data_IF_692441995575
#
_entry.id   IF_692441995575
#
_cell.length_a   1.000
_cell.length_b   1.000
_cell.length_c   1.000
_cell.angle_alpha   90.00
_cell.angle_beta   90.00
_cell.angle_gamma   90.00
#
_symmetry.space_group_name_H-M   'P 1'
#
loop_
_entity.id
_entity.type
_entity.pdbx_description
1 polymer ?
#
# COMPACT_ATOMS: atom_id res chain seq x y z
N UNK A 1 9.39 -15.90 -26.29
CA UNK A 1 8.84 -17.65 -26.04
C UNK A 1 9.85 -18.60 -26.47
N UNK A 2 10.48 -18.00 -27.93
CA UNK A 2 11.23 -19.76 -28.41
C UNK A 2 12.21 -19.95 -27.09
N UNK A 3 13.31 -18.44 -26.94
CA UNK A 3 14.66 -18.42 -26.36
C UNK A 3 14.45 -19.37 -25.02
N UNK A 4 12.98 -18.79 -24.22
CA UNK A 4 13.09 -19.10 -22.94
C UNK A 4 12.84 -20.62 -23.05
N UNK A 5 12.14 -21.25 -23.96
CA UNK A 5 12.41 -23.29 -23.97
C UNK A 5 13.17 -23.29 -24.11
N UNK A 6 14.49 -22.86 -25.43
CA UNK A 6 15.61 -23.28 -25.53
C UNK A 6 16.76 -23.29 -24.25
N UNK A 7 16.21 -22.64 -23.81
CA UNK A 7 17.51 -22.13 -22.26
C UNK A 7 16.73 -22.45 -21.11
N UNK A 8 15.66 -22.96 -21.51
CA UNK A 8 15.12 -23.60 -20.27
C UNK A 8 14.64 -23.02 -18.87
N UNK A 9 14.63 -21.71 -19.11
CA UNK A 9 14.32 -20.16 -18.39
C UNK A 9 12.87 -20.34 -17.74
N UNK A 10 12.95 -20.44 -16.51
CA UNK A 10 11.46 -20.71 -15.80
C UNK A 10 11.44 -19.26 -15.30
N UNK A 11 9.94 -18.72 -14.31
CA UNK A 11 9.74 -18.08 -13.56
C UNK A 11 10.71 -17.81 -12.61
N UNK A 12 10.50 -19.09 -11.41
CA UNK A 12 11.85 -19.07 -11.20
C UNK A 12 13.42 -18.55 -10.88
N UNK A 13 13.92 -18.60 -12.10
CA UNK A 13 14.97 -18.80 -12.97
C UNK A 13 15.14 -16.72 -13.20
N UNK A 14 14.22 -15.81 -13.24
CA UNK A 14 13.82 -14.50 -12.89
C UNK A 14 13.41 -13.88 -11.86
N UNK A 15 12.33 -14.61 -11.19
CA UNK A 15 11.50 -13.97 -9.98
C UNK A 15 12.34 -14.25 -8.34
N UNK A 16 13.48 -13.80 -8.66
CA UNK A 16 14.96 -13.56 -7.63
C UNK A 16 14.40 -12.49 -6.54
N UNK A 17 15.34 -12.58 -5.35
CA UNK A 17 15.07 -11.83 -4.17
C UNK A 17 15.97 -10.12 -4.75
N UNK A 18 16.56 -10.17 -5.72
CA UNK A 18 17.06 -9.40 -6.55
C UNK A 18 16.05 -9.19 -7.51
N UNK A 19 15.42 -9.39 -8.23
CA UNK A 19 14.25 -9.05 -9.08
C UNK A 19 13.18 -8.16 -8.31
N UNK A 20 12.71 -8.95 -7.06
CA UNK A 20 12.04 -8.33 -6.00
C UNK A 20 12.38 -6.93 -5.67
N UNK A 21 13.45 -6.56 -4.91
CA UNK A 21 13.99 -5.47 -4.86
C UNK A 21 14.33 -4.61 -5.75
N UNK A 22 14.24 -4.93 -7.17
CA UNK A 22 14.30 -3.97 -8.36
C UNK A 22 12.48 -3.43 -8.92
N UNK A 23 11.79 -4.14 -8.42
CA UNK A 23 10.43 -4.46 -8.41
C UNK A 23 10.08 -3.24 -7.18
N UNK A 24 10.25 -3.31 -5.96
CA UNK A 24 10.10 -2.68 -4.79
C UNK A 24 10.74 -0.85 -5.08
N UNK A 25 11.75 -0.86 -5.35
CA UNK A 25 12.35 0.07 -5.82
C UNK A 25 11.97 0.93 -6.91
N UNK A 26 11.55 0.21 -7.99
CA UNK A 26 10.81 0.71 -8.94
C UNK A 26 9.14 1.17 -8.58
N UNK A 27 9.12 0.75 -7.94
CA UNK A 27 7.13 1.29 -6.84
C UNK A 27 7.19 1.76 -6.48
N UNK A 28 8.88 2.58 -5.64
CA UNK A 28 9.17 3.38 -4.69
C UNK A 28 8.96 4.67 -5.75
N UNK A 29 10.36 4.39 -6.28
CA UNK A 29 10.40 5.75 -7.37
C UNK A 29 10.03 6.75 -8.25
N UNK A 30 8.85 5.82 -8.65
CA UNK A 30 7.15 5.89 -9.26
C UNK A 30 6.09 6.56 -8.52
N UNK A 31 6.54 6.74 -6.96
CA UNK A 31 5.11 6.42 -6.29
C UNK A 31 3.76 5.68 -6.48
N UNK A 32 4.35 4.67 -6.56
CA UNK A 32 3.13 3.45 -7.21
C UNK A 32 2.31 3.22 -5.57
N UNK A 33 1.31 2.45 -6.10
CA UNK A 33 -0.18 1.94 -5.55
C UNK A 33 0.90 1.27 -3.95
N UNK A 34 -0.31 1.54 -3.55
CA UNK A 34 0.09 0.37 -1.93
C UNK A 34 -0.30 -1.08 -1.88
N UNK A 35 -1.44 -1.32 -2.97
CA UNK A 35 -1.64 -2.68 -3.92
C UNK A 35 -0.40 -3.32 -4.23
N UNK A 36 0.47 -3.03 -4.48
CA UNK A 36 1.76 -3.33 -5.37
C UNK A 36 2.48 -4.47 -3.89
N UNK A 37 2.12 -3.85 -2.16
CA UNK A 37 2.49 -4.54 -1.45
C UNK A 37 2.02 -5.44 -1.56
N UNK A 38 0.54 -6.20 -1.78
CA UNK A 38 0.03 -7.30 -1.36
C UNK A 38 0.68 -8.34 -2.59
N UNK A 39 0.55 -7.76 -3.42
CA UNK A 39 1.28 -8.42 -4.52
C UNK A 39 2.55 -9.16 -5.01
N UNK A 40 3.52 -8.54 -4.72
CA UNK A 40 4.49 -8.83 -4.63
C UNK A 40 4.61 -9.71 -3.16
N UNK A 41 3.81 -9.59 -2.23
CA UNK A 41 4.41 -10.49 -1.06
C UNK A 41 3.39 -11.73 -1.46
N UNK A 42 2.30 -11.70 -2.60
CA UNK A 42 1.86 -13.07 -2.99
C UNK A 42 2.72 -13.73 -3.85
N UNK A 43 3.78 -12.77 -4.53
CA UNK A 43 4.03 -13.53 -6.10
C UNK A 43 5.54 -13.69 -5.38
N UNK A 44 6.12 -13.31 -4.55
CA UNK A 44 7.21 -13.87 -3.65
C UNK A 44 7.03 -15.16 -2.79
N UNK A 45 6.06 -15.49 -2.41
CA UNK A 45 5.40 -16.66 -1.24
C UNK A 45 5.36 -17.97 -2.96
N UNK A 46 4.40 -17.28 -4.00
CA UNK A 46 4.72 -18.78 -4.88
C UNK A 46 6.05 -18.98 -5.48
N UNK A 47 7.21 -18.57 -5.47
CA UNK A 47 8.52 -19.01 -6.06
C UNK A 47 9.65 -19.11 -4.73
N UNK A 48 8.72 -19.69 -3.68
CA UNK A 48 9.20 -19.62 -2.39
C UNK A 48 10.67 -18.66 -1.67
N UNK A 49 10.31 -17.13 -1.92
CA UNK A 49 10.91 -16.44 -1.52
C UNK A 49 10.25 -15.44 -0.21
N UNK A 50 10.95 -15.40 0.85
CA UNK A 50 9.65 -14.54 1.80
C UNK A 50 10.16 -13.31 1.60
N UNK A 51 9.50 -12.37 1.33
CA UNK A 51 8.90 -10.70 1.61
C UNK A 51 8.12 -10.50 2.38
N UNK A 52 8.70 -9.29 3.43
CA UNK A 52 7.89 -8.48 4.61
C UNK A 52 7.58 -7.32 4.33
N UNK A 53 6.79 -6.63 5.03
CA UNK A 53 6.61 -5.03 5.41
C UNK A 53 7.77 -4.68 5.58
N UNK A 54 8.57 -5.15 6.81
CA UNK A 54 9.79 -4.47 6.61
C UNK A 54 10.75 -4.42 5.99
N UNK A 55 11.08 -4.96 4.88
CA UNK A 55 12.09 -5.16 3.71
C UNK A 55 11.18 -3.70 2.87
N UNK A 56 9.87 -4.14 2.95
CA UNK A 56 9.32 -2.53 1.78
C UNK A 56 9.77 -1.08 2.98
N UNK A 57 9.70 -1.33 4.11
CA UNK A 57 9.95 0.21 4.54
C UNK A 57 11.59 0.56 4.91
N UNK A 58 12.25 -0.94 4.89
CA UNK A 58 14.03 -0.43 4.86
C UNK A 58 14.11 0.01 3.06
N UNK A 59 13.34 -0.32 2.08
CA UNK A 59 13.62 -0.02 0.68
C UNK A 59 12.96 1.95 0.62
N UNK A 60 11.70 1.85 1.27
CA UNK A 60 10.95 3.18 1.35
C UNK A 60 11.92 4.42 1.95
N UNK A 61 12.44 4.38 2.69
CA UNK A 61 13.88 4.67 3.96
C UNK A 61 14.73 5.20 3.16
N UNK A 62 15.21 3.88 2.03
CA UNK A 62 16.72 3.77 1.34
C UNK A 62 16.36 4.69 -0.57
N UNK A 63 14.79 4.51 -0.51
CA UNK A 63 14.68 5.31 -2.19
C UNK A 63 13.68 6.72 -2.14
N UNK A 64 14.61 7.64 -3.02
CA UNK A 64 13.40 8.76 -3.30
C UNK A 64 12.34 9.01 -3.71
N UNK A 65 11.28 8.97 -4.25
CA UNK A 65 10.11 9.67 -5.14
C UNK A 65 10.98 10.31 -5.95
N UNK A 66 10.79 10.40 -7.34
CA UNK A 66 11.52 10.80 -8.70
C UNK A 66 10.47 11.19 -9.74
N UNK A 67 9.61 9.98 -9.50
CA UNK A 67 8.01 10.40 -10.78
C UNK A 67 7.06 11.57 -10.13
N UNK A 68 6.65 12.59 -11.23
CA UNK A 68 5.67 13.66 -10.48
C UNK A 68 4.69 13.48 -11.45
N UNK A 69 4.13 11.52 -11.18
CA UNK A 69 3.10 11.01 -11.69
C UNK A 69 1.62 11.26 -10.16
N UNK A 70 0.49 10.93 -11.06
CA UNK A 70 -0.70 10.83 -10.93
C UNK A 70 -0.95 9.74 -10.22
N UNK A 71 -1.48 9.52 -9.19
CA UNK A 71 -2.66 10.36 -8.43
C UNK A 71 -1.69 11.52 -6.89
N UNK A 72 -0.34 11.41 -6.90
CA UNK A 72 0.34 12.64 -6.30
C UNK A 72 0.59 13.74 -6.47
N UNK A 73 1.12 13.54 -7.94
CA UNK A 73 1.56 14.39 -8.98
C UNK A 73 0.74 14.79 -10.11
N UNK A 74 1.06 15.42 -11.29
CA UNK A 74 0.60 16.31 -12.25
C UNK A 74 0.28 15.07 -13.32
N UNK A 75 1.80 13.94 -14.03
CA UNK A 75 1.54 13.45 -15.19
C UNK A 75 0.69 12.25 -15.37
N UNK A 76 0.92 11.26 -16.53
CA UNK A 76 0.30 10.21 -16.74
C UNK A 76 1.22 9.37 -17.07
N UNK A 77 1.43 7.96 -16.99
CA UNK A 77 2.44 7.05 -17.97
C UNK A 77 2.06 7.33 -19.60
N UNK A 78 1.64 8.29 -20.18
CA UNK A 78 1.69 8.67 -21.37
C UNK A 78 2.69 9.33 -21.85
N UNK A 79 3.01 10.07 -20.58
CA UNK A 79 4.25 11.45 -20.37
C UNK A 79 5.58 10.90 -19.92
N UNK A 80 5.48 9.73 -19.16
CA UNK A 80 6.68 8.79 -19.46
C UNK A 80 7.16 7.81 -20.12
N UNK A 81 6.17 7.02 -21.01
CA UNK A 81 6.34 6.67 -22.54
C UNK A 81 7.39 8.08 -23.77
N UNK A 82 6.78 8.83 -23.54
CA UNK A 82 6.94 10.33 -24.32
C UNK A 82 8.68 10.77 -23.98
N UNK A 83 8.99 10.38 -22.73
CA UNK A 83 10.57 10.61 -22.81
C UNK A 83 11.33 9.68 -22.55
N UNK A 84 10.59 8.36 -23.22
CA UNK A 84 11.81 7.06 -23.90
C UNK A 84 11.11 6.08 -22.73
N UNK A 85 10.02 6.12 -21.78
CA UNK A 85 9.57 4.78 -21.18
C UNK A 85 10.09 4.44 -19.97
N UNK A 86 9.87 3.29 -19.62
CA UNK A 86 10.04 2.56 -18.79
C UNK A 86 11.63 2.22 -18.52
N UNK A 87 12.19 1.29 -20.22
CA UNK A 87 13.31 1.30 -19.69
C UNK A 87 14.35 2.18 -19.77
N UNK A 88 13.96 3.76 -20.15
CA UNK A 88 14.68 4.64 -19.62
C UNK A 88 14.78 4.71 -18.34
N UNK A 89 13.89 5.05 -17.62
CA UNK A 89 13.52 5.01 -16.02
C UNK A 89 15.00 4.19 -15.62
N UNK A 90 14.52 2.41 -16.20
CA UNK A 90 15.56 1.65 -15.63
C UNK A 90 16.63 1.95 -16.14
N UNK A 91 17.30 2.23 -16.81
CA UNK A 91 18.56 2.93 -17.27
C UNK A 91 19.21 3.73 -16.45
N UNK A 92 18.52 4.70 -16.03
CA UNK A 92 18.83 5.96 -14.82
C UNK A 92 19.03 5.02 -13.42
N UNK A 93 18.05 4.37 -13.11
CA UNK A 93 17.63 4.31 -11.73
C UNK A 93 19.38 2.82 -11.80
N UNK A 94 19.57 2.18 -12.93
CA UNK A 94 21.11 1.61 -13.00
C UNK A 94 22.45 2.07 -12.39
N UNK A 95 22.33 3.28 -13.68
CA UNK A 95 23.30 4.30 -13.35
C UNK A 95 23.81 5.12 -11.88
N UNK A 96 22.46 4.69 -11.28
CA UNK A 96 22.44 5.32 -9.89
C UNK A 96 22.79 4.03 -9.13
N UNK A 97 22.78 3.08 -9.40
CA UNK A 97 23.34 1.51 -8.12
C UNK A 97 22.39 1.36 -7.39
N UNK A 98 20.97 1.67 -8.03
CA UNK A 98 19.43 1.24 -7.13
C UNK A 98 19.39 0.37 -7.91
N UNK A 99 19.40 -0.29 -8.85
CA UNK A 99 18.93 -1.63 -9.26
C UNK A 99 20.36 -2.39 -9.31
N UNK A 100 19.87 -3.98 -9.31
CA UNK A 100 20.54 -5.45 -9.80
C UNK A 100 20.16 -5.42 -11.22
N UNK A 101 21.56 -5.17 -12.07
CA UNK A 101 21.62 -5.12 -13.74
C UNK A 101 21.61 -6.56 -13.73
N UNK A 102 22.35 -7.48 -13.22
CA UNK A 102 22.38 -8.93 -13.26
C UNK A 102 21.38 -9.94 -13.69
N UNK A 103 20.30 -9.30 -12.75
CA UNK A 103 19.14 -9.92 -13.14
C UNK A 103 18.22 -10.36 -14.25
N UNK A 104 18.52 -11.90 -14.64
CA UNK A 104 17.48 -12.70 -15.88
C UNK A 104 16.76 -11.73 -16.30
N UNK A 105 16.10 -11.90 -17.39
CA UNK A 105 14.91 -11.11 -17.73
C UNK A 105 13.80 -11.85 -18.69
N UNK A 106 12.95 -12.13 -19.03
CA UNK A 106 12.05 -12.81 -19.89
C UNK A 106 12.72 -12.66 -21.57
N UNK A 107 13.64 -11.97 -22.05
CA UNK A 107 14.31 -11.81 -23.03
C UNK A 107 15.79 -12.78 -23.35
N UNK A 108 15.77 -13.77 -22.31
CA UNK A 108 17.32 -14.58 -21.90
C UNK A 108 18.40 -13.62 -22.22
N UNK A 109 18.64 -12.01 -21.73
CA UNK A 109 19.08 -11.40 -21.04
C UNK A 109 19.01 -10.71 -19.56
N UNK A 110 19.83 -10.19 -18.95
CA UNK A 110 20.15 -9.51 -18.15
C UNK A 110 19.32 -8.01 -18.30
N UNK A 111 19.02 -7.44 -16.88
CA UNK A 111 18.20 -6.11 -16.97
C UNK A 111 19.70 -5.25 -17.64
N UNK A 112 20.12 -4.97 -17.33
CA UNK A 112 21.32 -3.93 -17.80
C UNK A 112 21.89 -4.22 -19.32
N UNK A 113 21.82 -5.71 -19.75
CA UNK A 113 21.79 -5.62 -21.29
C UNK A 113 20.66 -5.16 -21.95
N UNK A 114 19.34 -5.09 -21.13
CA UNK A 114 18.19 -4.69 -22.04
C UNK A 114 17.72 -3.47 -22.11
N UNK A 115 18.42 -2.84 -21.23
CA UNK A 115 18.03 -0.90 -21.25
C UNK A 115 19.48 -0.42 -21.82
N UNK A 116 20.73 -1.15 -22.18
CA UNK A 116 21.76 -0.63 -22.90
C UNK A 116 21.53 0.81 -23.97
N UNK A 117 20.32 0.12 -24.49
CA UNK A 117 20.15 1.06 -25.94
C UNK A 117 18.97 1.84 -25.41
N UNK A 118 18.32 2.24 -24.41
CA UNK A 118 17.51 2.59 -23.93
C UNK A 118 17.97 4.14 -23.89
N UNK A 119 17.16 5.14 -24.56
CA UNK A 119 17.66 6.68 -24.66
C UNK A 119 17.70 6.99 -23.16
N UNK A 120 19.17 7.35 -22.62
CA UNK A 120 18.98 8.89 -21.35
C UNK A 120 17.90 9.62 -20.86
N UNK A 121 17.90 9.61 -19.77
CA UNK A 121 16.63 10.92 -19.63
C UNK A 121 17.05 12.27 -19.72
N UNK A 122 16.80 13.25 -20.36
CA UNK A 122 16.94 14.23 -20.46
C UNK A 122 16.18 15.11 -19.38
N UNK A 123 16.97 15.66 -18.37
CA UNK A 123 16.10 16.37 -17.23
C UNK A 123 16.06 18.14 -17.69
N UNK A 124 16.68 18.17 -18.79
CA UNK A 124 16.54 19.74 -19.10
C UNK A 124 14.98 20.49 -20.24
N UNK A 125 14.59 18.73 -20.51
CA UNK A 125 13.48 19.21 -21.22
C UNK A 125 12.40 18.70 -20.77
N UNK A 126 11.94 18.11 -19.70
CA UNK A 126 11.23 17.30 -19.31
C UNK A 126 11.25 17.42 -17.56
N UNK A 127 9.66 17.62 -17.41
CA UNK A 127 9.87 17.69 -15.25
C UNK A 127 8.38 16.38 -15.16
N UNK A 128 8.95 15.05 -16.17
CA UNK A 128 8.02 14.11 -15.59
C UNK A 128 8.79 13.20 -14.70
N UNK A 129 10.40 13.03 -14.72
CA UNK A 129 11.13 12.15 -13.92
C UNK A 129 12.17 13.45 -13.71
N UNK A 130 12.54 13.19 -12.23
CA UNK A 130 13.18 14.34 -11.47
C UNK A 130 14.62 13.84 -11.23
N UNK A 131 16.00 14.33 -11.62
CA UNK A 131 17.30 13.59 -10.66
C UNK A 131 17.21 13.50 -9.75
N UNK A 132 17.56 12.05 -9.33
CA UNK A 132 17.90 11.86 -7.76
C UNK A 132 18.10 12.53 -6.74
N UNK A 133 19.35 13.04 -7.16
CA UNK A 133 19.81 14.31 -6.33
C UNK A 133 19.17 15.73 -6.09
N UNK A 134 17.74 15.57 -6.64
CA UNK A 134 16.66 16.40 -6.54
C UNK A 134 15.68 15.98 -6.32
N UNK A 135 14.93 15.50 -5.82
CA UNK A 135 14.06 14.53 -5.69
C UNK A 135 12.20 15.52 -5.41
N UNK A 136 11.73 14.40 -5.75
CA UNK A 136 9.97 15.45 -5.10
C UNK A 136 10.47 14.70 -3.64
N UNK A 137 10.62 13.81 -3.39
CA UNK A 137 10.51 13.39 -2.01
C UNK A 137 11.91 12.66 -1.61
N UNK A 138 12.94 12.48 -0.77
CA UNK A 138 14.15 11.95 -0.25
C UNK A 138 13.51 10.51 0.05
N UNK A 139 12.60 9.99 0.43
CA UNK A 139 12.27 8.53 1.06
C UNK A 139 10.83 8.35 0.37
N UNK A 140 10.15 7.32 0.32
CA UNK A 140 9.20 6.44 -0.81
C UNK A 140 7.82 6.92 -0.02
N UNK A 141 7.02 7.13 -0.76
CA UNK A 141 5.61 7.02 -0.51
C UNK A 141 4.82 6.08 0.39
N UNK A 142 5.49 4.71 0.03
CA UNK A 142 4.90 4.04 0.87
C UNK A 142 5.31 3.95 1.92
N UNK A 143 4.63 3.26 3.47
CA UNK A 143 5.20 3.99 4.62
C UNK A 143 4.35 2.59 5.29
N UNK A 144 4.83 1.57 6.03
CA UNK A 144 4.42 0.48 6.41
C UNK A 144 4.63 0.90 7.91
N UNK A 145 3.11 1.45 8.70
CA UNK A 145 2.71 1.63 10.23
C UNK A 145 2.51 0.50 10.79
N UNK A 146 3.45 0.44 11.94
CA UNK A 146 2.97 -0.56 13.31
C UNK A 146 2.28 0.16 14.27
N UNK A 147 2.50 -0.01 15.39
CA UNK A 147 1.01 0.19 16.65
C UNK A 147 0.49 -0.38 16.63
N UNK A 148 -0.20 0.26 18.25
CA UNK A 148 -1.35 -1.01 19.03
C UNK A 148 -2.57 -0.98 17.98
N UNK A 149 -2.86 -0.29 17.17
CA UNK A 149 -3.87 -0.69 16.06
C UNK A 149 -3.70 -1.29 15.14
N UNK A 150 -2.55 -1.51 14.46
CA UNK A 150 -1.43 -2.60 13.82
C UNK A 150 -0.80 -3.26 13.79
N UNK A 151 -0.58 -3.66 14.49
CA UNK A 151 0.31 -5.05 15.34
C UNK A 151 1.28 -6.09 14.86
N UNK A 152 0.21 -6.21 13.54
CA UNK A 152 0.94 -6.94 12.33
C UNK A 152 1.29 -6.07 11.22
N UNK A 153 1.19 -4.32 11.10
CA UNK A 153 1.77 -4.09 10.23
C UNK A 153 0.67 -3.52 9.53
N UNK A 154 0.27 -2.49 8.77
CA UNK A 154 -0.56 -1.78 7.38
C UNK A 154 0.48 -1.10 6.66
N UNK A 155 -0.29 -0.40 5.61
CA UNK A 155 0.05 0.30 4.63
C UNK A 155 -0.86 1.24 4.45
N UNK A 156 0.68 2.71 4.82
CA UNK A 156 0.32 4.16 4.37
C UNK A 156 0.72 4.56 3.12
N UNK A 157 -0.21 5.43 1.95
CA UNK A 157 1.07 6.49 1.12
C UNK A 157 0.71 7.97 2.13
N UNK A 158 1.98 8.13 2.59
CA UNK A 158 2.37 9.39 2.47
C UNK A 158 3.72 10.21 2.05
N UNK A 159 2.63 11.23 0.82
CA UNK A 159 3.45 12.21 0.05
C UNK A 159 4.33 13.29 0.62
N UNK A 160 4.06 13.34 1.94
CA UNK A 160 4.55 15.13 2.79
C UNK A 160 4.06 16.14 2.40
N UNK A 161 2.67 16.25 1.77
CA UNK A 161 1.56 17.34 1.52
C UNK A 161 0.87 17.40 2.75
N UNK A 162 0.68 16.19 3.54
CA UNK A 162 -0.42 16.06 4.59
C UNK A 162 0.48 16.08 5.55
N UNK A 163 1.89 16.33 6.14
CA UNK A 163 2.21 16.46 6.97
C UNK A 163 3.29 15.28 7.80
N UNK A 164 3.60 15.20 9.04
CA UNK A 164 4.31 14.31 9.48
C UNK A 164 3.04 13.22 10.68
N UNK A 165 2.54 14.18 11.35
CA UNK A 165 1.36 13.67 11.91
C UNK A 165 0.15 14.01 12.17
N UNK A 166 -0.94 12.73 12.24
CA UNK A 166 -2.18 13.22 12.70
C UNK A 166 -3.13 13.12 13.64
N UNK A 167 -3.76 13.72 14.61
CA UNK A 167 -4.77 13.17 15.86
C UNK A 167 -5.68 13.51 15.61
N UNK A 168 -6.95 12.78 15.75
CA UNK A 168 -8.02 13.27 16.42
C UNK A 168 -8.69 11.95 16.35
N UNK A 169 -10.57 12.53 16.74
CA UNK A 169 -11.58 11.58 17.41
C UNK A 169 -11.57 10.64 16.29
N UNK A 170 -11.98 9.71 16.64
CA UNK A 170 -12.60 8.10 15.54
C UNK A 170 -14.23 8.36 15.39
N UNK A 171 -14.13 7.97 14.23
CA UNK A 171 -15.39 7.98 13.71
C UNK A 171 -15.31 6.40 12.69
N UNK A 172 -16.17 6.08 13.64
CA UNK A 172 -16.46 4.06 13.60
C UNK A 172 -17.20 3.71 12.34
N UNK A 173 -17.31 3.27 11.28
CA UNK A 173 -18.21 2.76 10.73
C UNK A 173 -17.99 1.23 9.96
N UNK A 174 -18.79 0.49 9.86
CA UNK A 174 -18.90 -1.35 9.89
C UNK A 174 -19.06 -1.29 8.27
N UNK A 175 -18.61 -1.17 7.29
CA UNK A 175 -18.37 -1.07 6.05
C UNK A 175 -18.55 0.34 5.41
N UNK A 176 -18.67 0.49 3.63
CA UNK A 176 -18.49 1.33 3.16
C UNK A 176 -19.77 2.07 2.94
N UNK A 177 -21.23 1.49 3.32
CA UNK A 177 -22.58 2.02 2.79
C UNK A 177 -22.51 2.95 4.09
N UNK A 178 -22.32 3.03 5.54
CA UNK A 178 -22.57 3.29 6.31
C UNK A 178 -21.45 4.62 6.41
N UNK A 179 -20.62 4.44 5.73
CA UNK A 179 -19.57 5.98 6.01
C UNK A 179 -20.54 6.69 5.10
N UNK A 180 -20.76 6.46 3.79
CA UNK A 180 -21.39 7.34 2.73
C UNK A 180 -22.66 7.96 3.53
N UNK A 181 -23.13 7.44 4.61
CA UNK A 181 -24.17 7.95 5.05
C UNK A 181 -23.59 8.54 6.39
N UNK A 182 -22.81 8.38 6.80
CA UNK A 182 -22.12 9.38 7.70
C UNK A 182 -21.76 10.62 7.19
N UNK A 183 -20.77 10.94 5.91
CA UNK A 183 -20.69 11.38 5.38
C UNK A 183 -22.10 12.14 5.18
N UNK A 184 -22.90 12.34 3.97
CA UNK A 184 -24.08 12.58 3.95
C UNK A 184 -24.80 13.18 5.50
N UNK A 185 -25.17 12.90 6.70
CA UNK A 185 -25.61 13.26 7.51
C UNK A 185 -24.59 14.17 8.44
N UNK A 186 -23.44 14.86 7.81
CA UNK A 186 -22.29 15.51 8.92
C UNK A 186 -22.13 14.82 10.05
N UNK A 187 -22.15 13.37 9.98
CA UNK A 187 -21.54 12.59 11.15
C UNK A 187 -19.67 12.99 11.44
N UNK A 188 -19.51 12.96 10.00
CA UNK A 188 -17.94 13.54 9.62
C UNK A 188 -17.96 14.48 9.46
N UNK A 189 -16.35 14.79 10.18
CA UNK A 189 -16.14 16.20 10.41
C UNK A 189 -14.85 16.90 10.16
N UNK A 190 -14.52 18.29 9.94
CA UNK A 190 -12.52 18.16 10.16
C UNK A 190 -11.91 18.33 11.28
N UNK A 191 -10.89 17.46 11.12
CA UNK A 191 -10.33 16.89 12.43
C UNK A 191 -10.51 15.31 12.96
N UNK A 192 -11.22 14.46 12.53
CA UNK A 192 -11.88 13.11 12.76
C UNK A 192 -11.23 12.32 12.04
N UNK A 193 -10.90 11.17 12.78
CA UNK A 193 -9.94 10.01 11.75
C UNK A 193 -11.27 9.22 11.47
N UNK A 194 -11.72 8.88 10.36
CA UNK A 194 -12.79 8.29 9.87
C UNK A 194 -12.23 6.61 9.67
N UNK A 195 -12.85 5.80 10.62
CA UNK A 195 -12.21 4.43 10.85
C UNK A 195 -13.24 3.42 10.16
N UNK A 196 -13.01 2.35 9.07
CA UNK A 196 -13.72 1.85 8.47
C UNK A 196 -13.40 0.63 8.77
N UNK A 197 -14.16 -0.48 9.25
CA UNK A 197 -13.62 -1.46 9.76
C UNK A 197 -14.60 -2.58 9.22
N UNK A 198 -14.30 -4.23 9.25
CA UNK A 198 -14.82 -5.02 8.46
C UNK A 198 -15.14 -5.33 7.28
N UNK A 199 -13.95 -4.48 6.59
CA UNK A 199 -13.80 -4.61 5.28
C UNK A 199 -12.65 -5.37 4.65
N UNK A 200 -11.92 -6.07 5.59
CA UNK A 200 -10.77 -6.23 5.60
C UNK A 200 -11.15 -8.25 4.30
N UNK A 201 -9.82 -8.70 4.23
CA UNK A 201 -10.11 -9.83 3.86
C UNK A 201 -10.61 -10.88 4.02
N UNK A 202 -11.27 -11.08 5.36
CA UNK A 202 -12.55 -12.05 5.80
C UNK A 202 -13.66 -11.62 6.49
N UNK A 203 -13.45 -10.47 6.51
CA UNK A 203 -14.50 -9.25 7.05
C UNK A 203 -15.53 -9.03 5.90
N UNK A 204 -15.47 -8.49 4.80
CA UNK A 204 -15.64 -8.23 3.75
C UNK A 204 -17.13 -9.12 3.37
N UNK A 205 -16.54 -10.71 2.71
CA UNK A 205 -14.92 -10.67 2.87
C UNK A 205 -14.50 -10.10 1.14
N UNK A 206 -13.31 -10.52 0.43
CA UNK A 206 -12.59 -10.23 -0.03
C UNK A 206 -11.81 -8.85 -0.35
N UNK A 207 -11.58 -8.06 0.86
CA UNK A 207 -10.47 -7.02 0.81
C UNK A 207 -11.21 -6.15 -0.60
N UNK A 208 -12.18 -5.53 -0.42
CA UNK A 208 -12.78 -5.04 -1.65
C UNK A 208 -11.78 -2.95 -1.35
N UNK A 209 -11.66 -2.26 -2.68
CA UNK A 209 -11.36 -1.42 -2.63
C UNK A 209 -12.46 -0.22 -2.83
N UNK A 210 -11.87 0.98 -1.81
CA UNK A 210 -13.06 1.79 -1.54
C UNK A 210 -12.68 2.88 -1.99
N UNK A 211 -13.47 3.04 -3.66
CA UNK A 211 -13.16 4.43 -4.05
C UNK A 211 -14.33 5.64 -3.73
N UNK A 212 -15.12 5.15 -3.46
CA UNK A 212 -16.59 5.92 -2.93
C UNK A 212 -16.31 6.42 -2.01
N UNK A 213 -16.22 6.38 -1.10
CA UNK A 213 -15.93 7.01 0.45
C UNK A 213 -15.01 8.13 0.35
N UNK A 214 -13.61 7.82 -0.60
CA UNK A 214 -12.66 8.89 -0.97
C UNK A 214 -13.13 9.69 -1.67
N UNK A 215 -14.10 9.70 -2.87
CA UNK A 215 -14.51 10.64 -3.18
C UNK A 215 -15.37 11.78 -3.10
N UNK A 216 -16.22 11.31 -1.87
CA UNK A 216 -17.57 11.45 -1.30
C UNK A 216 -16.93 12.60 -0.11
N UNK A 217 -15.27 12.13 0.65
CA UNK A 217 -15.17 12.83 1.40
C UNK A 217 -14.21 14.27 0.99
N UNK A 218 -13.51 14.22 -0.14
CA UNK A 218 -13.01 15.30 -0.89
C UNK A 218 -14.40 15.80 -1.65
N UNK A 219 -15.72 15.16 -2.39
CA UNK A 219 -16.38 16.04 -2.58
C UNK A 219 -17.40 16.70 -1.11
N UNK A 220 -17.08 16.78 -0.14
CA UNK A 220 -17.76 17.51 1.10
C UNK A 220 -16.30 18.45 1.56
N UNK A 221 -15.48 18.29 0.97
CA UNK A 221 -14.38 19.69 1.25
C UNK A 221 -12.94 18.90 2.51
N UNK A 222 -13.74 17.27 2.81
CA UNK A 222 -12.63 17.24 4.32
C UNK A 222 -11.90 16.61 3.59
N UNK A 223 -10.90 16.19 2.59
CA UNK A 223 -10.19 15.63 2.37
C UNK A 223 -8.63 15.39 2.75
N UNK A 224 -7.92 17.21 2.85
CA UNK A 224 -7.35 17.31 4.02
C UNK A 224 -7.42 17.77 5.12
N UNK A 225 -8.19 17.43 5.45
CA UNK A 225 -8.86 17.34 6.92
C UNK A 225 -8.76 16.75 8.06
N UNK A 226 -8.78 15.25 7.27
CA UNK A 226 -9.46 14.17 7.77
C UNK A 226 -8.51 12.91 7.60
N UNK A 227 -8.41 12.02 8.55
CA UNK A 227 -7.47 10.48 8.06
C UNK A 227 -8.25 9.56 7.54
N UNK A 228 -8.26 8.92 7.02
CA UNK A 228 -9.01 7.32 6.85
C UNK A 228 -8.18 6.49 7.27
N UNK A 229 -8.46 5.64 7.74
CA UNK A 229 -8.14 3.80 8.22
C UNK A 229 -8.85 2.80 7.90
N UNK A 230 -8.62 1.83 7.70
CA UNK A 230 -9.24 0.60 6.81
C UNK A 230 -8.53 -0.40 7.26
N UNK A 231 -9.17 -1.64 7.44
CA UNK A 231 -8.69 -3.36 7.56
C UNK A 231 -9.01 -3.57 6.21
N UNK A 232 -9.57 -2.79 5.13
CA UNK A 232 -9.71 -3.36 4.00
C UNK A 232 -8.33 -2.21 3.03
N UNK A 233 -8.69 -1.77 1.69
CA UNK A 233 -8.20 -0.82 1.12
C UNK A 233 -8.29 -0.01 0.32
N UNK A 234 -8.12 1.13 0.20
CA UNK A 234 -8.07 2.80 -0.55
C UNK A 234 -7.63 2.40 -1.94
N UNK A 235 -8.55 3.02 -3.03
CA UNK A 235 -8.20 3.35 -4.05
C UNK A 235 -6.73 4.40 -3.90
N UNK A 236 -5.97 4.34 -5.07
CA UNK A 236 -4.69 4.98 -5.34
C UNK A 236 -4.56 6.47 -5.01
N UNK A 237 -5.91 7.22 -5.79
CA UNK A 237 -6.30 8.35 -6.25
C UNK A 237 -6.20 9.26 -4.75
N UNK A 238 -5.61 8.79 -3.67
CA UNK A 238 -6.53 9.88 -2.77
C UNK A 238 -5.29 10.88 -2.06
N UNK A 239 -5.62 11.86 -1.45
CA UNK A 239 -4.76 12.54 -0.59
C UNK A 239 -5.34 12.62 0.90
N UNK A 240 -3.93 13.24 1.63
CA UNK A 240 -4.47 12.79 3.30
C UNK A 240 -3.52 11.83 3.89
N UNK A 241 -3.45 11.35 5.13
CA UNK A 241 -3.60 10.42 5.97
C UNK A 241 -4.20 9.28 5.12
N UNK A 242 -3.92 8.53 4.90
CA UNK A 242 -4.90 7.20 4.29
C UNK A 242 -3.73 5.98 4.44
N UNK A 243 -4.33 5.21 5.55
CA UNK A 243 -3.86 3.44 5.93
C UNK A 243 -5.08 2.96 5.36
N UNK A 244 -4.23 1.92 4.59
CA UNK A 244 -5.45 0.38 4.51
C UNK A 244 -4.74 -0.95 4.78
N UNK A 245 -4.95 -1.72 5.22
CA UNK A 245 -4.25 -3.08 5.03
C UNK A 245 -4.13 -3.66 6.87
N UNK A 246 -4.62 -2.50 7.65
CA UNK A 246 -4.30 -2.92 8.94
C UNK A 246 -4.64 -4.31 9.43
N UNK A 247 -3.82 -4.82 10.15
CA UNK A 247 -3.11 -6.27 10.32
C UNK A 247 -3.59 -6.57 11.43
N UNK A 248 -4.18 -7.56 12.53
CA UNK A 248 -4.97 -7.78 11.98
C UNK A 248 -6.07 -7.25 12.11
N UNK A 249 -7.19 -7.67 10.82
CA UNK A 249 -8.85 -7.01 10.80
C UNK A 249 -9.27 -7.14 11.97
N UNK A 250 -10.20 -6.72 12.02
CA UNK A 250 -11.68 -6.48 12.40
C UNK A 250 -12.66 -7.53 12.89
N UNK A 251 -12.74 -8.54 11.47
CA UNK A 251 -13.18 -9.73 11.39
C UNK A 251 -12.71 -10.27 12.28
N UNK A 252 -10.90 -10.67 12.73
CA UNK A 252 -10.80 -11.60 13.42
C UNK A 252 -9.97 -11.19 14.74
N UNK A 253 -10.64 -10.36 15.21
CA UNK A 253 -10.58 -9.15 16.89
C UNK A 253 -9.36 -8.92 16.84
N UNK A 254 -8.78 -7.92 15.69
CA UNK A 254 -7.61 -6.93 15.61
C UNK A 254 -8.37 -5.91 16.41
N UNK A 255 -7.26 -4.79 16.87
CA UNK A 255 -8.23 -3.84 17.24
C UNK A 255 -8.09 -2.91 17.21
N UNK A 256 -8.48 -2.33 15.57
CA UNK A 256 -9.15 -1.82 14.93
C UNK A 256 -10.77 -2.15 14.95
N UNK A 257 -11.22 -3.33 15.36
CA UNK A 257 -12.34 -4.34 15.54
C UNK A 257 -13.13 -3.18 17.11
N UNK A 258 -11.88 -2.83 17.98
CA UNK A 258 -12.12 -2.36 19.36
C UNK A 258 -12.25 -0.95 19.64
N UNK A 259 -12.03 -0.01 18.22
CA UNK A 259 -12.31 1.32 18.27
C UNK A 259 -13.52 1.67 18.53
N UNK A 260 -13.88 2.56 19.44
CA UNK A 260 -15.09 3.08 19.58
C UNK A 260 -15.14 4.65 18.95
N UNK A 261 -16.65 5.24 19.04
CA UNK A 261 -16.49 6.73 18.43
C UNK A 261 -15.91 7.46 19.60
N UNK A 262 -15.45 8.38 18.86
CA UNK A 262 -14.78 9.72 19.95
C UNK A 262 -13.52 8.92 20.71
N UNK A 263 -12.73 7.90 20.51
CA UNK A 263 -11.57 7.41 20.88
C UNK A 263 -10.39 8.36 20.29
N UNK A 264 -9.26 8.69 20.75
CA UNK A 264 -8.29 9.38 19.86
C UNK A 264 -7.48 8.33 19.15
N UNK A 265 -7.18 8.90 17.91
CA UNK A 265 -6.54 7.92 16.94
C UNK A 265 -4.87 8.97 16.88
N UNK A 266 -4.10 8.03 17.11
CA UNK A 266 -2.99 8.75 16.34
C UNK A 266 -2.43 8.13 15.55
N UNK A 267 -2.03 9.00 13.94
CA UNK A 267 -1.02 8.72 13.36
C UNK A 267 0.28 9.62 12.86
N UNK A 268 1.29 8.85 12.91
CA UNK A 268 2.85 9.60 12.89
C UNK A 268 3.67 8.54 12.33
N UNK A 269 3.95 9.58 11.02
CA UNK A 269 4.32 9.02 9.79
C UNK A 269 6.51 9.08 10.21
N UNK A 270 6.93 10.16 11.16
CA UNK A 270 7.88 10.23 11.43
C UNK A 270 8.29 8.40 12.22
N UNK A 271 7.62 8.47 12.82
CA UNK A 271 7.89 7.05 13.62
C UNK A 271 7.35 5.51 13.21
N UNK A 272 6.67 5.80 12.28
CA UNK A 272 5.66 4.66 11.19
C UNK A 272 4.84 4.81 12.32
N UNK A 273 3.46 4.52 13.27
CA UNK A 273 3.30 4.44 14.09
C UNK A 273 1.43 5.07 13.70
N UNK A 274 0.59 3.91 14.33
CA UNK A 274 -0.49 4.29 14.08
C UNK A 274 -1.00 3.26 15.39
N UNK A 275 -2.18 4.48 16.15
CA UNK A 275 -2.01 4.10 18.03
C UNK A 275 -3.49 4.63 17.98
N UNK A 276 -4.24 4.25 18.93
CA UNK A 276 -5.37 4.45 19.84
C UNK A 276 -5.08 4.81 20.89
N UNK A 277 -5.59 5.84 21.68
CA UNK A 277 -5.13 6.28 23.04
C UNK A 277 -5.86 5.93 23.96
N UNK A 278 -5.94 4.99 24.05
CA UNK A 278 -6.60 3.98 25.17
C UNK A 278 -5.70 3.57 26.20
N UNK A 279 -6.32 2.76 27.03
CA UNK A 279 -5.11 2.63 27.85
C UNK A 279 -4.85 0.47 27.82
N UNK A 280 -4.05 0.30 27.86
CA UNK A 280 -3.96 -1.30 27.94
C UNK A 280 -5.30 -1.97 28.60
N UNK A 281 -5.73 -1.81 29.91
CA UNK A 281 -6.84 -1.92 30.52
C UNK A 281 -8.30 -2.38 30.21
N UNK A 282 -8.35 -1.11 29.26
CA UNK A 282 -9.00 -0.68 28.59
C UNK A 282 -9.13 -1.33 27.29
N UNK A 283 -8.39 -1.61 26.68
CA UNK A 283 -8.31 -2.32 25.30
C UNK A 283 -8.63 -4.17 25.81
N UNK A 284 -7.65 -4.50 26.94
CA UNK A 284 -8.45 -5.82 26.93
C UNK A 284 -9.50 -5.75 27.65
N UNK A 285 -10.19 -5.07 28.51
CA UNK A 285 -11.78 -4.61 28.80
C UNK A 285 -12.30 -4.96 27.44
N UNK A 286 -12.09 -4.23 26.16
CA UNK A 286 -12.70 -4.59 25.17
C UNK A 286 -12.97 -5.68 24.33
N UNK A 287 -11.61 -6.37 24.61
CA UNK A 287 -11.22 -7.74 23.91
C UNK A 287 -11.84 -9.05 24.33
N UNK A 288 -12.45 -8.77 26.06
CA UNK A 288 -13.08 -10.01 26.69
C UNK A 288 -14.22 -9.63 26.15
N UNK A 289 -15.22 -8.13 25.72
CA UNK A 289 -16.52 -8.20 25.48
C UNK A 289 -16.45 -8.35 23.98
N UNK A 290 -15.51 -8.61 23.45
CA UNK A 290 -15.95 -8.54 21.58
C UNK A 290 -15.97 -10.26 21.45
N UNK A 291 -17.02 -10.27 20.38
CA UNK A 291 -17.29 -11.62 19.84
C UNK A 291 -17.31 -11.63 18.38
N UNK A 292 -16.57 -12.57 17.76
CA UNK A 292 -16.34 -12.49 16.43
C UNK A 292 -17.57 -12.81 15.71
N UNK A 293 -18.23 -11.78 14.57
CA UNK A 293 -19.35 -11.80 13.90
C UNK A 293 -19.25 -13.37 13.43
N UNK A 294 -20.74 -13.55 12.42
CA UNK A 294 -20.90 -14.61 11.93
C UNK A 294 -20.28 -14.63 10.90
N UNK A 295 -19.56 -15.21 9.59
CA UNK A 295 -19.32 -15.29 8.64
C UNK A 295 -19.62 -14.53 7.48
N UNK A 296 -20.27 -13.47 6.87
CA UNK A 296 -20.56 -12.70 5.96
C UNK A 296 -21.43 -13.64 4.94
N UNK A 297 -20.34 -14.78 4.54
CA UNK A 297 -20.55 -15.37 3.74
C UNK A 297 -20.63 -16.65 3.68
N UNK A 298 -21.68 -18.25 3.33
CA UNK A 298 -22.20 -19.08 4.05
C UNK A 298 -21.48 -20.53 2.48
N UNK A 299 -21.73 -19.85 1.22
CA UNK A 299 -21.28 -20.88 0.35
C UNK A 299 -20.56 -19.78 -0.93
N UNK A 300 -20.42 -20.35 -2.31
CA UNK A 300 -19.69 -19.81 -3.47
C UNK A 300 -18.58 -19.61 -2.90
N UNK A 301 -17.64 -18.86 -4.09
CA UNK A 301 -16.67 -18.70 -4.46
C UNK A 301 -16.22 -17.66 -3.14
N UNK A 302 -16.71 -16.99 -2.40
CA UNK A 302 -16.30 -15.89 -1.51
C UNK A 302 -16.57 -16.61 -0.05
N UNK A 303 -17.18 -18.22 0.32
CA UNK A 303 -16.77 -18.53 1.00
C UNK A 303 -15.74 -19.53 1.08
N UNK A 304 -15.09 -20.11 0.00
CA UNK A 304 -14.12 -20.74 -0.39
C UNK A 304 -12.98 -19.47 0.04
N UNK A 305 -12.81 -18.15 -0.64
CA UNK A 305 -11.80 -17.67 -0.15
C UNK A 305 -11.72 -17.28 1.10
N UNK A 306 -13.02 -16.75 1.45
CA UNK A 306 -12.91 -16.73 3.17
C UNK A 306 -12.30 -17.76 4.30
N UNK A 307 -12.23 -18.83 3.84
CA UNK A 307 -12.07 -19.84 4.14
C UNK A 307 -10.29 -20.28 4.46
N UNK A 308 -9.75 -19.79 3.05
CA UNK A 308 -8.35 -19.48 2.72
C UNK A 308 -7.22 -18.91 2.51
N UNK A 309 -8.50 -17.44 2.82
CA UNK A 309 -7.53 -16.19 3.00
C UNK A 309 -6.00 -16.32 3.71
N UNK A 310 -5.01 -15.76 3.79
CA UNK A 310 -4.31 -15.50 4.74
C UNK A 310 -4.73 -14.02 5.03
N UNK A 311 -4.14 -13.26 6.04
CA UNK A 311 -4.29 -11.66 6.41
C UNK A 311 -3.16 -10.90 5.19
N UNK A 312 -3.85 -9.47 5.16
CA UNK A 312 -2.91 -8.43 4.27
C UNK A 312 -1.38 -8.28 4.66
N UNK A 313 -1.07 -8.52 5.41
CA UNK A 313 0.42 -8.40 5.64
C UNK A 313 1.02 -9.43 5.06
N UNK A 314 0.26 -10.38 4.77
CA UNK A 314 0.76 -12.05 4.29
C UNK A 314 0.51 -12.14 2.79
N UNK A 315 -0.04 -10.88 2.26
CA UNK A 315 -0.36 -10.87 0.72
C UNK A 315 -1.45 -11.77 0.08
N UNK A 316 -2.53 -11.99 1.18
CA UNK A 316 -3.72 -12.59 1.03
C UNK A 316 -4.02 -13.56 0.27
N UNK A 317 -2.57 -14.02 -0.10
CA UNK A 317 -2.92 -15.86 -0.54
C UNK A 317 -3.48 -16.80 -0.11
N UNK A 318 -4.02 -17.63 -0.85
CA UNK A 318 -5.28 -18.68 -0.55
C UNK A 318 -4.54 -20.35 -0.28
N UNK A 319 -3.61 -20.18 -0.85
CA UNK A 319 -3.19 -21.68 -1.05
C UNK A 319 -1.73 -22.49 -0.19
N UNK A 320 -2.08 -21.51 1.20
CA UNK A 320 -1.00 -21.68 1.95
C UNK A 320 -1.68 -22.50 3.34
N UNK A 321 -1.81 -23.68 3.12
CA UNK A 321 -2.06 -25.29 3.97
C UNK A 321 -2.86 -26.60 3.33
#
# INVERSE_FOLDING_TARGET
>A
MRILLEKDIKPRDIMTEKAFHNAIVTVMVLGGSTNAVLHLIAMAKSVGIKLDLEYFQKISDETSVIADLKPSGKYMMEDVHAIGGLPSVLKYLLQKGLLHGDCLTVTGKTLAENVAEAADLNFENQDVIYPYENPIKKTGHLQMLYGNLAPQGSVAKISGKEGESFTGPARVFDGEFELIHGISSGKVKAGDVVVIRNVGPKGAPGMPEMLKPTSAIFGAGLGASVALITDGRFSGGTHGFVVGHITPEAFEGGNIGLVNDDDIIQIDATKNSIDVMITAEEMEHRRKLWQQPAPPVKNGVLFKYFKQVKNASEGCVTDEE
#
